data_IF_252925384252
#
_entry.id   IF_252925384252
#
_cell.length_a   1.000
_cell.length_b   1.000
_cell.length_c   1.000
_cell.angle_alpha   90.00
_cell.angle_beta   90.00
_cell.angle_gamma   90.00
#
_symmetry.space_group_name_H-M   'P 1'
#
loop_
_entity.id
_entity.type
_entity.pdbx_description
1 polymer ?
#
# COMPACT_ATOMS: atom_id res chain seq x y z
N UNK A 1 11.76 7.26 6.88
CA UNK A 1 11.73 8.60 7.92
C UNK A 1 10.75 9.63 6.78
N UNK A 2 11.15 9.59 5.45
CA UNK A 2 10.42 10.46 4.27
C UNK A 2 8.75 10.85 5.07
N UNK A 3 8.27 9.90 5.22
CA UNK A 3 7.12 9.58 5.07
C UNK A 3 6.20 10.25 6.80
N UNK A 4 7.37 10.28 7.49
CA UNK A 4 7.13 10.98 8.78
C UNK A 4 7.27 12.13 9.15
N UNK A 5 7.99 12.70 7.81
CA UNK A 5 8.07 14.53 7.71
C UNK A 5 7.26 14.84 6.71
N UNK A 6 6.65 13.96 5.72
CA UNK A 6 5.63 14.30 5.15
C UNK A 6 4.48 14.35 5.38
N UNK A 7 3.66 12.98 6.24
CA UNK A 7 2.49 13.57 7.45
C UNK A 7 2.46 14.72 8.54
N UNK A 8 3.85 15.14 9.03
CA UNK A 8 3.76 16.00 9.74
C UNK A 8 3.61 17.33 9.18
N UNK A 9 3.58 17.28 7.78
CA UNK A 9 3.03 18.54 7.28
C UNK A 9 1.86 18.39 7.09
N UNK A 10 0.96 17.49 7.23
CA UNK A 10 -0.41 17.80 6.95
C UNK A 10 -0.88 17.51 8.00
N UNK A 11 -2.21 18.16 8.42
CA UNK A 11 -2.87 17.54 9.35
C UNK A 11 -3.84 16.48 9.39
N UNK A 12 -3.22 15.26 9.84
CA UNK A 12 -3.75 13.90 10.20
C UNK A 12 -4.38 13.90 11.22
N UNK A 13 -4.72 14.78 12.06
CA UNK A 13 -6.14 14.84 13.17
C UNK A 13 -4.90 13.77 14.44
N UNK A 14 -5.81 13.17 15.49
CA UNK A 14 -5.71 12.85 16.46
C UNK A 14 -5.42 11.08 16.14
N UNK A 15 -5.07 10.95 14.95
CA UNK A 15 -4.74 9.64 14.65
C UNK A 15 -3.75 8.83 14.83
N UNK A 16 -3.52 7.66 15.56
CA UNK A 16 -2.72 6.47 15.63
C UNK A 16 -2.04 5.99 14.22
N UNK A 17 -0.52 6.01 14.29
CA UNK A 17 0.07 5.79 13.22
C UNK A 17 1.15 4.30 14.37
N UNK A 18 0.22 3.42 12.95
CA UNK A 18 0.45 2.28 12.87
C UNK A 18 1.83 1.63 12.03
N UNK A 19 3.22 1.46 12.49
CA UNK A 19 4.76 0.95 11.79
C UNK A 19 4.94 -0.13 12.40
N UNK A 20 4.70 -1.07 11.13
CA UNK A 20 5.18 -2.53 10.45
C UNK A 20 6.88 -2.52 11.09
N UNK A 21 7.75 -3.12 12.40
CA UNK A 21 8.79 -2.98 12.22
C UNK A 21 8.84 -4.50 12.76
N UNK A 22 8.48 -5.13 12.68
CA UNK A 22 8.84 -6.82 13.48
C UNK A 22 9.46 -7.19 11.36
N UNK A 23 9.39 -6.87 10.73
CA UNK A 23 9.70 -7.63 9.34
C UNK A 23 10.72 -7.08 8.40
N UNK A 24 11.51 -7.84 8.84
CA UNK A 24 13.17 -6.40 7.66
C UNK A 24 13.68 -5.74 8.66
N UNK A 25 14.91 -4.87 7.97
CA UNK A 25 15.39 -3.90 8.84
C UNK A 25 16.48 -4.27 9.80
N UNK A 26 17.45 -3.87 9.81
CA UNK A 26 18.78 -4.29 11.06
C UNK A 26 18.18 -3.42 12.23
N UNK A 27 18.09 -3.94 13.56
CA UNK A 27 17.49 -3.21 15.08
C UNK A 27 18.19 -1.99 15.18
N UNK A 28 19.19 -1.18 14.47
CA UNK A 28 19.91 0.07 14.31
C UNK A 28 18.48 1.05 13.35
N UNK A 29 17.98 0.32 12.32
CA UNK A 29 16.84 1.20 11.72
C UNK A 29 15.98 1.10 12.22
N UNK A 30 15.39 0.14 12.99
CA UNK A 30 14.29 -0.01 13.80
C UNK A 30 13.69 1.16 14.89
N UNK A 31 14.76 0.99 15.82
CA UNK A 31 15.92 2.14 16.64
C UNK A 31 15.71 3.49 16.30
N UNK A 32 15.75 4.02 15.12
CA UNK A 32 15.93 5.64 14.23
C UNK A 32 14.77 5.42 14.18
N UNK A 33 14.23 4.47 13.50
CA UNK A 33 12.69 4.88 13.05
C UNK A 33 11.45 4.91 14.34
N UNK A 34 11.43 4.22 15.16
CA UNK A 34 10.91 4.23 16.70
C UNK A 34 11.27 5.82 17.09
N UNK A 35 12.33 5.73 17.41
CA UNK A 35 12.94 7.58 18.12
C UNK A 35 11.85 9.00 17.27
N UNK A 36 12.60 8.30 15.83
CA UNK A 36 11.39 9.57 15.02
C UNK A 36 10.02 9.42 15.36
N UNK A 37 9.40 8.69 14.91
CA UNK A 37 8.15 7.98 15.05
C UNK A 37 7.67 8.66 16.81
N UNK A 38 8.09 8.27 17.45
CA UNK A 38 7.86 8.69 19.02
C UNK A 38 8.06 10.34 18.87
N UNK A 39 9.08 10.76 18.57
CA UNK A 39 9.54 12.23 18.30
C UNK A 39 8.44 13.17 17.91
N UNK A 40 7.93 12.77 16.69
CA UNK A 40 7.06 13.42 15.58
C UNK A 40 5.36 13.09 16.30
N UNK A 41 5.15 11.81 16.75
CA UNK A 41 3.62 11.61 16.60
C UNK A 41 3.57 11.35 18.34
N UNK A 42 4.23 11.24 19.08
CA UNK A 42 4.41 11.41 20.48
C UNK A 42 3.59 9.57 20.94
N UNK A 43 2.51 9.55 21.59
CA UNK A 43 1.29 9.07 21.67
C UNK A 43 0.84 8.03 20.70
N UNK A 44 0.58 8.48 19.88
CA UNK A 44 0.00 7.86 18.57
C UNK A 44 0.78 7.50 17.75
N UNK A 45 2.42 7.49 18.32
CA UNK A 45 2.97 6.35 17.23
C UNK A 45 2.73 5.31 17.77
N UNK A 46 2.41 4.00 16.94
CA UNK A 46 2.35 2.84 17.58
C UNK A 46 3.52 1.83 16.77
N UNK A 47 4.43 1.31 17.13
CA UNK A 47 5.42 0.42 16.25
C UNK A 47 5.17 -1.02 16.78
N UNK A 48 4.93 -1.82 15.52
CA UNK A 48 4.42 -3.12 15.44
C UNK A 48 5.95 -3.94 15.55
N UNK A 49 6.54 -4.52 17.03
CA UNK A 49 7.90 -4.84 16.75
C UNK A 49 7.71 -6.20 17.04
N UNK A 50 6.78 -6.55 17.43
CA UNK A 50 6.73 -8.56 17.51
C UNK A 50 5.90 -8.80 16.03
N UNK A 51 6.83 -10.21 16.07
CA UNK A 51 5.78 -10.71 14.87
C UNK A 51 4.56 -11.32 15.75
N UNK A 52 3.53 -10.92 14.77
CA UNK A 52 2.18 -11.28 15.17
C UNK A 52 1.57 -12.21 13.99
N UNK A 53 0.67 -13.30 14.23
CA UNK A 53 -0.58 -14.05 13.46
C UNK A 53 -1.29 -12.93 12.55
N UNK A 54 -1.50 -13.21 11.74
CA UNK A 54 -1.77 -12.89 9.82
C UNK A 54 -3.26 -12.43 10.38
N UNK A 55 -4.46 -12.96 11.33
CA UNK A 55 -4.79 -12.51 12.02
C UNK A 55 -5.15 -11.36 12.59
N UNK A 56 -4.31 -11.30 13.31
CA UNK A 56 -4.01 -9.77 14.36
C UNK A 56 -3.61 -8.65 13.43
N UNK A 57 -2.68 -9.18 12.49
CA UNK A 57 -2.50 -8.04 11.75
C UNK A 57 -3.35 -7.47 10.77
N UNK A 58 -4.28 -8.57 11.01
CA UNK A 58 -5.22 -8.22 9.98
C UNK A 58 -6.48 -7.31 10.65
N UNK A 59 -6.79 -7.32 11.87
CA UNK A 59 -7.25 -6.96 12.74
C UNK A 59 -6.80 -5.27 13.08
N UNK A 60 -5.70 -5.27 13.07
CA UNK A 60 -5.07 -3.90 12.78
C UNK A 60 -5.31 -2.88 11.59
N UNK A 61 -5.13 -3.74 10.31
CA UNK A 61 -5.29 -3.29 9.13
C UNK A 61 -6.81 -2.70 9.18
N UNK A 62 -7.93 -3.77 9.33
CA UNK A 62 -9.06 -3.13 9.42
C UNK A 62 -9.62 -2.20 10.42
N UNK A 63 -8.72 -1.72 10.72
CA UNK A 63 -8.54 -0.19 12.07
C UNK A 63 -8.35 0.50 11.14
N UNK A 64 -7.69 0.63 10.24
CA UNK A 64 -6.65 1.87 9.66
C UNK A 64 -7.72 2.27 8.71
N UNK A 65 -8.00 3.91 8.39
CA UNK A 65 -8.84 4.11 7.62
C UNK A 65 -8.19 4.48 6.00
N UNK A 66 -6.59 4.39 6.95
CA UNK A 66 -5.42 5.18 5.59
C UNK A 66 -4.43 4.04 5.46
N UNK A 67 -3.68 3.61 4.63
CA UNK A 67 -2.37 3.29 4.77
C UNK A 67 -1.67 4.46 3.48
N UNK A 68 -0.42 3.75 4.05
CA UNK A 68 0.97 4.84 3.03
C UNK A 68 2.18 3.83 3.10
N UNK A 69 2.56 3.89 1.42
CA UNK A 69 3.69 3.21 1.16
C UNK A 69 4.15 3.62 0.25
N UNK A 70 6.06 4.12 0.66
CA UNK A 70 6.58 4.62 -0.21
C UNK A 70 7.66 4.56 -0.72
N UNK A 71 7.34 3.20 -0.94
CA UNK A 71 8.42 2.39 -1.68
C UNK A 71 8.54 2.75 -2.85
N UNK A 72 9.25 2.49 -3.96
CA UNK A 72 9.25 2.47 -5.51
C UNK A 72 9.90 1.48 -5.79
N UNK A 73 10.23 0.14 -5.16
CA UNK A 73 10.38 -0.87 -5.35
C UNK A 73 8.63 -2.11 -5.32
N UNK A 74 8.96 -3.01 -6.14
CA UNK A 74 7.69 -3.91 -5.42
C UNK A 74 7.93 -5.16 -4.31
N UNK A 75 7.19 -4.21 -2.99
CA UNK A 75 8.11 -5.05 -1.93
C UNK A 75 6.54 -4.48 -1.24
N UNK A 76 6.55 -5.25 -0.06
CA UNK A 76 5.10 -5.56 0.64
C UNK A 76 3.63 -5.48 0.05
N UNK A 77 3.73 -6.68 -0.89
CA UNK A 77 2.57 -6.67 -1.88
C UNK A 77 1.19 -7.85 -0.98
N UNK A 78 1.74 -8.13 0.02
CA UNK A 78 0.74 -8.38 1.14
C UNK A 78 0.00 -8.08 1.65
N UNK A 79 0.90 -6.63 1.88
CA UNK A 79 0.22 -5.83 3.35
C UNK A 79 -0.38 -4.72 2.26
N UNK A 80 -0.28 -4.27 1.00
CA UNK A 80 -1.08 -4.08 -0.20
C UNK A 80 -2.29 -3.93 -0.56
N UNK A 81 -2.43 -5.70 -0.42
CA UNK A 81 -4.01 -6.28 -0.49
C UNK A 81 -4.48 -6.75 0.58
N UNK A 82 -3.87 -7.01 1.84
CA UNK A 82 -4.57 -6.80 3.20
C UNK A 82 -5.39 -5.07 3.24
N UNK A 83 -4.45 -3.93 2.94
CA UNK A 83 -4.92 -2.96 3.03
C UNK A 83 -6.23 -2.64 1.99
N UNK A 84 -6.37 -3.26 0.76
CA UNK A 84 -7.05 -2.95 -0.45
C UNK A 84 -8.41 -3.50 0.13
N UNK A 85 -7.95 -4.87 0.68
CA UNK A 85 -9.26 -5.81 0.77
C UNK A 85 -10.47 -5.42 2.20
N UNK A 86 -9.41 -4.90 3.20
CA UNK A 86 -10.02 -4.60 4.39
C UNK A 86 -11.29 -2.72 4.27
N UNK A 87 -10.55 -1.95 2.74
CA UNK A 87 -11.01 -0.80 2.60
C UNK A 87 -10.58 0.10 2.90
N UNK A 88 -8.83 0.14 3.32
CA UNK A 88 -8.07 1.18 3.74
C UNK A 88 -7.90 1.93 2.04
N UNK A 89 -8.09 3.47 2.05
CA UNK A 89 -7.31 4.62 0.96
C UNK A 89 -5.71 4.41 1.54
N UNK A 90 -5.39 3.74 0.09
CA UNK A 90 -4.07 3.94 -0.21
C UNK A 90 -3.37 4.25 -1.00
N UNK A 91 -2.72 4.98 -0.30
CA UNK A 91 -1.34 6.47 -0.99
C UNK A 91 0.09 5.38 -0.74
N UNK A 92 -0.08 5.60 -2.56
CA UNK A 92 1.50 5.27 -3.34
C UNK A 92 2.29 5.90 -3.98
N UNK A 93 3.58 5.73 -4.14
CA UNK A 93 4.48 6.70 -4.41
C UNK A 93 3.98 6.20 -6.61
N UNK A 94 3.63 7.29 -6.67
CA UNK A 94 3.36 7.61 -8.22
C UNK A 94 4.36 7.18 -9.33
N UNK A 95 5.54 7.14 -8.88
CA UNK A 95 6.73 6.51 -9.53
C UNK A 95 6.69 4.96 -9.71
N UNK A 96 6.19 4.85 -8.37
CA UNK A 96 6.44 3.56 -8.79
C UNK A 96 5.35 2.22 -9.98
N UNK A 97 6.16 1.18 -10.03
CA UNK A 97 5.54 0.31 -11.02
C UNK A 97 3.55 -0.30 -10.04
N UNK A 98 3.92 -0.26 -8.78
CA UNK A 98 2.98 -1.03 -8.36
C UNK A 98 1.69 -0.11 -8.41
N UNK A 99 1.65 1.57 -7.90
CA UNK A 99 0.98 2.70 -8.36
C UNK A 99 0.32 2.19 -9.93
N UNK A 100 1.39 2.49 -10.88
CA UNK A 100 0.64 2.28 -11.81
C UNK A 100 -0.22 0.63 -12.60
N UNK A 101 0.36 -0.54 -12.12
CA UNK A 101 -0.19 -1.43 -12.19
C UNK A 101 -1.57 -2.00 -11.31
N UNK A 102 -2.04 -1.24 -10.06
CA UNK A 102 -3.27 -0.79 -9.59
C UNK A 102 -3.99 0.07 -10.44
N UNK A 103 -3.76 1.46 -10.44
CA UNK A 103 -4.42 1.65 -11.70
C UNK A 103 -5.23 1.13 -12.86
N UNK A 104 -4.12 0.78 -13.59
CA UNK A 104 -4.11 -0.07 -15.09
C UNK A 104 -5.28 -1.02 -14.47
N UNK A 105 -5.58 -1.63 -13.83
CA UNK A 105 -6.48 -2.45 -13.18
C UNK A 105 -7.35 -2.04 -12.86
N UNK A 106 -7.85 -0.70 -12.65
CA UNK A 106 -8.80 -0.25 -12.47
C UNK A 106 -9.45 0.25 -10.67
N UNK A 107 -8.14 -0.14 -9.85
CA UNK A 107 -8.11 -0.39 -8.55
C UNK A 107 -8.21 1.37 -8.12
N UNK A 108 -8.92 1.48 -6.80
CA UNK A 108 -8.90 3.28 -6.14
C UNK A 108 -7.72 3.12 -5.54
N UNK A 109 -6.56 3.25 -5.99
CA UNK A 109 -5.08 3.78 -5.30
C UNK A 109 -4.98 5.09 -5.65
N UNK A 110 -4.39 5.70 -4.59
CA UNK A 110 -3.87 7.26 -4.72
C UNK A 110 -2.53 7.79 -4.60
N UNK A 111 -2.38 9.02 -5.36
CA UNK A 111 -0.69 9.23 -5.39
C UNK A 111 -0.77 10.14 -4.25
N UNK A 112 0.60 10.04 -3.67
CA UNK A 112 1.41 10.42 -2.27
C UNK A 112 1.15 11.84 -2.98
N UNK A 113 2.19 12.12 -4.00
CA UNK A 113 2.85 13.61 -4.95
C UNK A 113 1.45 14.18 -4.87
N UNK A 114 0.66 13.52 -5.65
CA UNK A 114 -0.29 14.31 -6.24
C UNK A 114 -1.55 14.43 -5.31
N UNK A 115 -2.41 13.48 -4.94
CA UNK A 115 -3.46 13.25 -4.40
C UNK A 115 -3.55 13.83 -2.71
N UNK A 116 -2.53 13.15 -1.69
CA UNK A 116 -2.58 13.52 -0.60
C UNK A 116 -1.59 15.00 -0.45
N UNK A 117 -0.74 15.13 -1.35
CA UNK A 117 -0.05 16.85 -1.10
C UNK A 117 -1.32 17.85 -1.42
N UNK A 118 -2.28 17.69 -2.41
CA UNK A 118 -3.25 18.10 -2.50
C UNK A 118 -4.55 18.41 -1.60
N UNK A 119 -5.08 17.23 -1.04
CA UNK A 119 -5.89 17.06 -0.65
C UNK A 119 -6.26 16.46 0.64
N UNK A 120 -4.76 16.17 1.43
CA UNK A 120 -4.52 15.39 2.78
C UNK A 120 -4.96 14.18 2.75
N UNK A 121 -5.18 13.47 3.45
CA UNK A 121 -5.81 11.94 3.39
C UNK A 121 -6.93 11.93 3.17
N UNK A 122 -8.14 13.27 2.96
CA UNK A 122 -9.45 13.26 2.22
C UNK A 122 -10.50 12.29 3.13
N UNK A 123 -11.57 11.93 2.39
CA UNK A 123 -12.68 11.00 3.30
C UNK A 123 -12.01 9.46 2.83
N UNK A 124 -12.59 8.87 3.79
CA UNK A 124 -12.16 7.43 3.31
C UNK A 124 -12.71 6.85 2.08
N UNK A 125 -12.69 5.42 1.75
CA UNK A 125 -13.27 5.57 0.74
C UNK A 125 -14.78 4.93 0.64
N UNK A 126 -15.29 5.28 -0.20
CA UNK A 126 -16.89 4.66 0.16
C UNK A 126 -17.11 2.92 0.09
N UNK A 127 -18.31 2.74 0.58
CA UNK A 127 -18.60 1.42 0.37
C UNK A 127 -18.35 0.93 -1.35
N UNK A 128 -18.97 1.29 -2.05
CA UNK A 128 -19.29 1.24 -3.65
C UNK A 128 -17.62 1.38 -3.87
N UNK A 129 -16.63 2.00 -3.62
CA UNK A 129 -15.25 1.96 -3.99
C UNK A 129 -14.64 0.88 -3.44
N UNK A 130 -14.87 0.16 -2.46
CA UNK A 130 -14.45 -0.86 -1.56
C UNK A 130 -14.76 -1.80 -2.40
N UNK A 131 -15.84 -2.13 -2.42
CA UNK A 131 -16.58 -3.14 -3.39
C UNK A 131 -16.01 -3.34 -4.79
N UNK A 132 -15.96 -2.58 -5.92
CA UNK A 132 -15.28 -2.26 -6.53
C UNK A 132 -13.52 -2.37 -6.64
N UNK A 133 -12.88 -2.09 -5.74
CA UNK A 133 -11.37 -2.58 -5.35
C UNK A 133 -11.59 -4.22 -5.36
N UNK A 134 -12.62 -4.85 -4.44
CA UNK A 134 -12.03 -6.17 -4.14
C UNK A 134 -13.06 -7.15 -5.67
N UNK A 135 -13.75 -6.65 -6.30
CA UNK A 135 -14.15 -7.17 -7.53
C UNK A 135 -12.82 -7.15 -8.49
N UNK A 136 -11.72 -6.24 -8.86
CA UNK A 136 -11.01 -5.59 -9.74
C UNK A 136 -9.77 -6.90 -9.03
N UNK A 137 -9.90 -7.00 -7.67
CA UNK A 137 -8.77 -7.23 -7.10
C UNK A 137 -8.78 -9.14 -7.16
N UNK A 138 -10.22 -10.12 -7.38
CA UNK A 138 -10.56 -10.83 -7.42
C UNK A 138 -10.33 -11.40 -8.92
N UNK A 139 -10.89 -10.13 -9.97
CA UNK A 139 -10.60 -10.58 -11.35
C UNK A 139 -9.21 -10.87 -11.71
N UNK A 140 -8.39 -9.83 -11.32
CA UNK A 140 -6.88 -9.22 -11.67
C UNK A 140 -5.91 -10.68 -11.06
N UNK A 141 -6.42 -11.58 -10.51
CA UNK A 141 -5.75 -12.95 -9.41
C UNK A 141 -6.48 -14.25 -9.90
N UNK A 142 -7.60 -14.06 -10.96
CA UNK A 142 -7.92 -15.14 -10.87
C UNK A 142 -6.60 -16.44 -11.82
N UNK A 143 -6.74 -17.69 -11.89
CA UNK A 143 -6.08 -18.53 -12.52
C UNK A 143 -6.87 -18.12 -13.99
N UNK A 144 -7.35 -17.58 -14.55
CA UNK A 144 -7.75 -17.56 -16.13
C UNK A 144 -7.05 -16.15 -16.26
N UNK A 145 -7.53 -15.27 -15.41
CA UNK A 145 -6.49 -13.52 -15.79
C UNK A 145 -4.78 -14.35 -15.97
N UNK A 146 -4.36 -14.98 -15.33
CA UNK A 146 -2.88 -15.53 -14.93
C UNK A 146 -2.52 -16.36 -16.54
N UNK A 147 -4.06 -17.03 -16.77
CA UNK A 147 -3.08 -17.59 -18.12
C UNK A 147 -3.35 -16.60 -19.21
N UNK A 148 -4.05 -15.85 -19.03
CA UNK A 148 -4.47 -14.82 -20.20
C UNK A 148 -3.25 -13.85 -20.77
N UNK A 149 -2.62 -13.42 -19.26
CA UNK A 149 -1.36 -12.38 -19.81
C UNK A 149 -0.24 -13.84 -19.64
N UNK A 150 0.17 -14.92 -19.45
CA UNK A 150 0.95 -15.82 -19.72
C UNK A 150 0.48 -16.30 -21.85
N UNK A 151 -0.14 -16.44 -22.11
CA UNK A 151 0.12 -16.17 -23.29
C UNK A 151 0.13 -15.11 -24.16
N UNK A 152 -0.35 -13.90 -23.84
CA UNK A 152 -0.11 -12.76 -24.45
C UNK A 152 1.70 -12.38 -24.63
N UNK A 153 2.09 -12.70 -23.10
CA UNK A 153 3.79 -12.87 -23.44
C UNK A 153 4.20 -13.56 -24.05
N UNK A 154 4.17 -14.86 -24.40
CA UNK A 154 4.53 -15.91 -25.28
C UNK A 154 4.18 -15.26 -26.51
N UNK A 155 3.09 -14.95 -26.97
CA UNK A 155 2.98 -14.14 -28.24
C UNK A 155 3.59 -13.36 -28.73
N UNK A 156 3.76 -12.10 -27.59
CA UNK A 156 4.88 -11.13 -28.02
C UNK A 156 6.08 -11.85 -28.17
N UNK A 157 6.68 -12.73 -27.31
CA UNK A 157 7.98 -13.44 -27.87
C UNK A 157 8.46 -13.99 -28.66
N UNK A 158 7.10 -14.72 -29.11
CA UNK A 158 7.16 -15.64 -30.88
C UNK A 158 7.59 -14.71 -31.74
N UNK A 159 6.31 -13.31 -31.54
CA UNK A 159 7.05 -12.11 -32.25
C UNK A 159 7.92 -11.65 -32.65
N UNK A 160 8.56 -10.85 -31.48
CA UNK A 160 10.16 -10.40 -31.70
C UNK A 160 11.01 -11.54 -31.72
N UNK A 161 11.00 -13.35 -31.70
CA UNK A 161 11.93 -13.97 -32.34
C UNK A 161 11.39 -14.03 -33.73
N UNK A 162 10.55 -14.47 -34.31
CA UNK A 162 10.24 -15.04 -35.87
C UNK A 162 9.93 -13.88 -36.67
N UNK A 163 9.78 -12.88 -36.34
CA UNK A 163 9.22 -11.59 -37.21
C UNK A 163 8.16 -11.76 -38.18
N UNK A 164 6.85 -12.26 -37.29
CA UNK A 164 5.75 -12.49 -37.92
C UNK A 164 4.42 -11.30 -37.09
#
# INVERSE_FOLDING_TARGET
LDVFEFLKKHDIGNRNIYVPLSYGGSKRYREVVKDAGTRIFGSNFVSLDTFMSYEEYCKIISSCGYVFMFHERQQGMGNILAALWNGCKLFLSDTSEVYRMYKNYGVHVFSIQNDFVCTGCGLPLTYEEIIDNREQLIKKRSPKFFLENIYKMYATFQKDIYGN
#
